data_IF_357425658368
#
_entry.id   IF_357425658368
#
_cell.length_a   1.000
_cell.length_b   1.000
_cell.length_c   1.000
_cell.angle_alpha   90.00
_cell.angle_beta   90.00
_cell.angle_gamma   90.00
#
_symmetry.space_group_name_H-M   'P 1'
#
loop_
_entity.id
_entity.type
_entity.pdbx_description
1 polymer ?
#
# COMPACT_ATOMS: atom_id res chain seq x y z
N UNK A 1 4.83 23.53 -2.81
CA UNK A 1 5.56 24.50 -2.97
C UNK A 1 6.77 24.36 -3.33
N UNK A 2 7.63 24.48 -4.80
CA UNK A 2 8.88 24.24 -4.55
C UNK A 2 9.86 25.45 -4.81
N UNK A 3 10.87 25.25 -3.68
CA UNK A 3 11.96 25.93 -3.13
C UNK A 3 13.23 25.44 -3.69
N UNK A 4 13.86 26.10 -4.90
CA UNK A 4 14.50 25.45 -5.14
C UNK A 4 14.91 23.75 -5.05
N UNK A 5 16.19 23.22 -4.13
CA UNK A 5 15.67 21.72 -4.73
C UNK A 5 14.57 20.76 -3.48
N UNK A 6 13.94 22.08 -2.43
CA UNK A 6 12.93 21.02 -1.35
C UNK A 6 11.12 21.35 -2.28
N UNK A 7 10.74 20.79 -1.38
CA UNK A 7 9.41 20.46 -2.08
C UNK A 7 8.54 20.40 -0.46
N UNK A 8 7.64 21.90 -0.61
CA UNK A 8 6.45 22.05 0.60
C UNK A 8 5.11 21.41 -0.14
N UNK A 9 4.69 20.35 0.78
CA UNK A 9 3.17 20.01 0.86
C UNK A 9 2.84 20.89 1.84
N UNK A 10 1.55 21.24 1.15
CA UNK A 10 0.55 22.51 1.69
C UNK A 10 -0.69 22.16 1.48
N UNK A 11 -1.22 21.57 2.34
CA UNK A 11 -2.98 21.04 2.92
C UNK A 11 -3.15 21.67 3.78
N UNK A 12 -4.79 21.98 3.09
CA UNK A 12 -6.14 22.93 4.08
C UNK A 12 -6.34 22.25 5.22
N UNK A 13 -6.52 22.31 6.01
CA UNK A 13 -7.39 21.69 6.99
C UNK A 13 -8.91 21.61 6.78
N UNK A 14 -8.70 19.92 7.15
CA UNK A 14 -10.17 19.27 6.77
C UNK A 14 -11.43 18.99 7.73
N UNK A 15 -12.86 19.29 7.53
CA UNK A 15 -13.71 19.25 8.79
C UNK A 15 -14.09 17.60 8.78
N UNK A 16 -14.76 17.10 9.58
CA UNK A 16 -15.54 16.06 10.97
C UNK A 16 -16.80 16.03 9.62
N UNK A 17 -17.07 17.11 8.72
CA UNK A 17 -18.83 16.76 8.45
C UNK A 17 -18.82 15.61 7.51
N UNK A 18 -18.12 15.41 6.99
CA UNK A 18 -18.52 14.03 5.74
C UNK A 18 -17.47 13.26 6.43
N UNK A 19 -17.51 12.75 7.56
CA UNK A 19 -16.63 11.76 8.37
C UNK A 19 -15.26 12.12 7.72
N UNK A 20 -14.17 11.23 7.66
CA UNK A 20 -12.87 10.80 7.45
C UNK A 20 -12.51 10.86 5.96
N UNK A 21 -13.53 10.94 5.25
CA UNK A 21 -13.76 11.09 3.36
C UNK A 21 -13.92 12.23 2.80
N UNK A 22 -15.11 13.16 3.57
CA UNK A 22 -14.99 14.61 2.98
C UNK A 22 -13.95 15.53 2.70
N UNK A 23 -13.78 16.75 1.24
CA UNK A 23 -12.81 17.70 1.24
C UNK A 23 -13.59 19.02 1.75
N UNK A 24 -14.84 18.85 3.08
CA UNK A 24 -14.63 20.20 3.03
C UNK A 24 -13.86 20.43 3.69
N UNK A 25 -13.38 22.16 3.94
CA UNK A 25 -12.16 22.89 5.13
C UNK A 25 -13.10 22.85 6.24
N UNK A 26 -12.07 22.34 7.47
CA UNK A 26 -12.20 22.52 8.75
C UNK A 26 -11.33 23.25 9.37
N UNK A 27 -11.41 23.39 10.52
CA UNK A 27 -10.55 23.43 11.80
C UNK A 27 -9.23 22.65 12.03
N UNK A 28 -8.31 23.75 12.53
CA UNK A 28 -7.33 22.15 13.01
C UNK A 28 -7.51 20.80 13.93
N UNK A 29 -8.29 21.41 14.80
CA UNK A 29 -9.10 20.38 15.72
C UNK A 29 -9.55 19.25 15.07
N UNK A 30 -10.81 19.41 13.92
CA UNK A 30 -11.18 18.21 12.84
C UNK A 30 -9.95 17.99 12.18
N UNK A 31 -9.63 18.33 11.81
CA UNK A 31 -8.28 17.81 10.73
C UNK A 31 -7.67 16.71 11.41
N UNK A 32 -7.11 16.77 12.60
CA UNK A 32 -6.36 16.17 13.78
C UNK A 32 -7.34 14.79 13.85
N UNK A 33 -8.73 14.93 14.36
CA UNK A 33 -9.59 14.12 14.45
C UNK A 33 -9.50 12.89 12.84
N UNK A 34 -9.09 13.17 12.06
CA UNK A 34 -9.04 12.28 10.91
C UNK A 34 -7.62 11.12 10.52
N UNK A 35 -6.98 11.87 11.44
CA UNK A 35 -5.35 11.66 11.39
C UNK A 35 -5.31 9.94 11.70
N UNK A 36 -4.24 8.82 11.68
CA UNK A 36 -4.72 7.27 11.72
C UNK A 36 -4.06 7.37 13.81
N UNK A 37 -2.78 8.28 13.76
CA UNK A 37 -1.99 7.69 15.15
C UNK A 37 -1.27 8.89 15.64
N UNK A 38 -2.09 9.27 17.21
CA UNK A 38 -1.30 10.22 17.52
C UNK A 38 -0.15 11.19 17.88
N UNK A 39 0.72 10.22 17.17
CA UNK A 39 2.33 11.08 16.95
C UNK A 39 2.80 11.14 15.62
N UNK A 40 1.49 10.95 14.91
CA UNK A 40 1.27 11.47 13.37
C UNK A 40 0.10 13.29 13.49
N UNK A 41 -0.63 13.46 14.89
CA UNK A 41 -0.74 14.37 14.81
C UNK A 41 -1.13 15.55 15.59
N UNK A 42 0.30 15.45 15.62
CA UNK A 42 0.85 16.89 16.68
C UNK A 42 1.35 18.26 15.34
N UNK A 43 0.82 19.72 15.71
CA UNK A 43 1.12 20.65 14.85
C UNK A 43 2.41 21.13 15.40
N UNK A 44 2.91 21.90 15.18
CA UNK A 44 4.25 22.85 15.41
C UNK A 44 3.79 24.20 14.93
N UNK A 45 4.12 25.29 15.67
CA UNK A 45 3.74 26.71 15.59
C UNK A 45 4.75 26.99 15.49
N UNK A 46 6.46 27.29 14.47
CA UNK A 46 7.07 27.92 14.42
C UNK A 46 7.68 29.57 14.65
N UNK A 47 6.52 30.43 14.94
CA UNK A 47 6.33 31.64 15.34
C UNK A 47 6.71 31.45 16.77
N UNK A 48 5.69 31.12 17.47
CA UNK A 48 5.33 30.41 18.80
C UNK A 48 6.39 29.50 19.42
N UNK A 49 7.28 28.84 18.61
CA UNK A 49 7.65 27.64 18.92
C UNK A 49 7.29 27.04 19.92
N UNK A 50 6.00 26.18 19.66
CA UNK A 50 5.31 24.90 20.55
C UNK A 50 4.66 24.52 19.44
N UNK A 51 4.52 23.20 20.51
CA UNK A 51 3.51 21.77 19.79
C UNK A 51 2.33 22.03 20.61
N UNK A 52 1.49 21.86 19.40
CA UNK A 52 0.23 22.14 19.87
C UNK A 52 -0.76 20.25 19.45
N UNK A 53 -0.84 19.84 20.56
CA UNK A 53 -1.63 18.81 20.74
C UNK A 53 -3.00 18.63 21.21
N UNK A 54 -3.67 18.25 20.21
CA UNK A 54 -4.98 17.84 20.64
C UNK A 54 -5.38 16.18 21.14
N UNK A 55 -4.86 15.30 20.79
CA UNK A 55 -4.85 14.15 21.45
C UNK A 55 -3.89 12.95 22.32
N UNK A 56 -2.80 13.83 22.69
CA UNK A 56 -2.15 13.15 24.12
C UNK A 56 -0.34 12.54 23.01
N UNK A 57 -0.57 13.14 22.32
CA UNK A 57 0.43 12.82 21.05
C UNK A 57 2.14 12.36 21.78
N UNK A 58 2.41 13.82 22.27
CA UNK A 58 3.36 14.02 23.08
C UNK A 58 3.44 12.55 24.69
N UNK A 59 2.46 12.87 24.92
CA UNK A 59 2.58 11.69 26.06
C UNK A 59 2.79 10.40 26.00
N UNK A 60 1.97 9.64 24.68
CA UNK A 60 1.85 8.60 23.81
C UNK A 60 3.88 8.47 22.91
N UNK A 61 4.05 9.47 22.69
CA UNK A 61 5.88 9.65 22.02
C UNK A 61 6.57 9.06 23.29
N UNK A 62 6.31 9.81 24.46
CA UNK A 62 7.02 9.51 25.47
C UNK A 62 6.77 8.09 26.30
N UNK A 63 5.54 7.53 26.26
CA UNK A 63 5.46 6.14 26.19
C UNK A 63 5.67 4.90 25.32
N UNK A 64 6.51 5.35 24.39
CA UNK A 64 6.73 4.79 23.31
C UNK A 64 5.45 3.95 22.67
N UNK A 65 4.42 4.15 22.49
CA UNK A 65 3.55 3.42 22.14
C UNK A 65 2.66 3.82 20.76
N UNK A 66 2.25 2.95 19.75
CA UNK A 66 1.22 3.35 19.12
C UNK A 66 -0.17 3.89 19.49
N UNK A 67 -0.70 4.78 18.95
CA UNK A 67 -2.24 5.05 19.64
C UNK A 67 -2.71 5.54 18.55
N UNK A 68 -4.21 5.17 18.25
CA UNK A 68 -5.05 5.91 17.04
C UNK A 68 -5.65 6.91 18.00
N UNK A 69 -5.68 7.58 16.75
CA UNK A 69 -7.06 8.67 16.81
C UNK A 69 -8.43 8.11 16.58
N UNK A 70 -8.22 7.57 15.71
CA UNK A 70 -9.49 7.15 15.23
C UNK A 70 -9.88 5.65 16.06
N UNK A 71 -11.27 5.87 16.95
CA UNK A 71 -12.04 4.31 17.44
C UNK A 71 -11.30 3.10 16.60
N UNK A 72 -10.78 2.14 17.03
CA UNK A 72 -10.16 0.77 16.85
C UNK A 72 -11.46 0.05 15.93
N UNK A 73 -12.71 0.34 15.81
CA UNK A 73 -13.75 -0.12 15.89
C UNK A 73 -13.94 0.37 14.08
N UNK A 74 -13.51 1.45 13.96
CA UNK A 74 -13.74 2.35 12.62
C UNK A 74 -12.64 2.65 11.96
N UNK A 75 -11.05 2.83 12.57
CA UNK A 75 -9.82 3.18 12.12
C UNK A 75 -9.26 2.58 10.68
N UNK A 76 -9.79 1.13 10.71
CA UNK A 76 -9.58 0.35 9.77
C UNK A 76 -10.70 -0.36 8.37
N UNK A 77 -11.94 -0.01 9.03
CA UNK A 77 -13.10 -0.06 8.02
C UNK A 77 -12.99 1.32 7.31
N UNK A 78 -12.26 2.19 7.70
CA UNK A 78 -12.45 3.78 7.04
C UNK A 78 -11.32 3.69 6.03
N UNK A 79 -9.96 3.25 6.45
CA UNK A 79 -9.38 2.88 5.92
C UNK A 79 -7.97 1.62 5.79
N UNK A 80 -8.28 0.71 5.34
CA UNK A 80 -7.45 -0.62 5.94
C UNK A 80 -5.66 -0.08 5.70
N UNK A 81 -5.92 0.40 4.63
CA UNK A 81 -4.23 0.90 4.79
C UNK A 81 -3.55 0.77 6.18
N UNK A 82 -4.43 1.68 6.70
CA UNK A 82 -4.10 1.68 8.34
C UNK A 82 -3.52 1.06 9.44
N UNK A 83 -3.64 -0.31 8.94
CA UNK A 83 -3.03 -1.29 9.20
C UNK A 83 -1.43 -1.94 8.92
N UNK A 84 -1.22 -1.34 7.71
CA UNK A 84 -0.08 -1.50 7.72
C UNK A 84 1.09 -0.36 7.77
N UNK A 85 0.39 0.40 8.30
CA UNK A 85 1.10 2.12 8.77
C UNK A 85 1.27 1.80 10.28
N UNK A 86 0.37 1.29 10.58
CA UNK A 86 0.27 0.67 12.58
C UNK A 86 2.05 -0.08 12.41
N UNK A 87 1.63 -1.31 11.75
CA UNK A 87 3.07 -1.95 12.23
C UNK A 87 4.17 -1.76 11.17
N UNK A 88 4.41 -0.46 10.26
CA UNK A 88 5.31 0.06 9.83
C UNK A 88 6.28 0.93 11.07
N UNK A 89 5.22 1.87 11.84
CA UNK A 89 5.73 2.91 12.77
C UNK A 89 6.05 2.22 13.95
N UNK A 90 5.69 1.35 14.50
CA UNK A 90 5.44 0.50 15.37
C UNK A 90 7.15 0.27 15.26
N UNK A 91 7.39 -0.61 14.07
CA UNK A 91 8.84 -1.67 14.06
C UNK A 91 9.66 -0.80 13.48
N UNK A 92 9.51 0.46 12.92
CA UNK A 92 10.44 1.72 12.52
C UNK A 92 10.91 2.61 13.44
N UNK A 93 9.78 2.49 14.90
CA UNK A 93 10.19 3.61 16.09
C UNK A 93 10.84 2.28 16.80
N UNK A 94 10.52 1.61 17.06
CA UNK A 94 10.62 0.61 18.02
C UNK A 94 9.80 1.05 19.33
N UNK A 95 8.11 1.43 18.60
CA UNK A 95 6.76 1.67 19.57
C UNK A 95 6.52 0.83 19.91
N UNK A 96 6.21 0.16 21.30
CA UNK A 96 5.27 -0.92 21.05
C UNK A 96 3.92 -0.48 20.54
N UNK A 97 3.36 -1.74 20.24
CA UNK A 97 2.00 -2.25 19.26
C UNK A 97 0.85 -2.87 20.63
N UNK A 98 0.41 -1.45 20.98
CA UNK A 98 -0.72 -2.50 21.90
C UNK A 98 -1.81 -3.39 21.69
N UNK A 99 -1.77 -4.34 22.63
CA UNK A 99 -2.36 -5.89 22.65
C UNK A 99 -3.52 -5.62 22.27
N UNK A 100 -4.69 -4.91 22.43
CA UNK A 100 -5.66 -4.82 21.74
C UNK A 100 -5.56 -4.11 20.36
N UNK A 101 -4.69 -3.60 20.01
CA UNK A 101 -4.86 -2.93 18.53
C UNK A 101 -3.77 -3.74 17.49
N UNK A 102 -2.98 -4.65 17.90
CA UNK A 102 -2.32 -6.03 17.37
C UNK A 102 -3.86 -6.91 17.22
N UNK A 103 -4.49 -6.97 18.12
CA UNK A 103 -5.96 -8.12 18.15
C UNK A 103 -6.57 -7.63 16.66
N UNK A 104 -6.75 -6.76 16.63
CA UNK A 104 -7.94 -5.39 16.08
C UNK A 104 -7.03 -5.46 14.64
N UNK A 105 -5.76 -5.05 14.34
CA UNK A 105 -5.17 -5.86 13.26
C UNK A 105 -5.83 -6.78 12.88
N UNK A 106 -5.18 -8.30 13.52
CA UNK A 106 -5.46 -9.76 13.07
C UNK A 106 -6.86 -9.71 12.60
N UNK A 107 -7.86 -9.60 13.12
CA UNK A 107 -9.38 -9.63 12.97
C UNK A 107 -9.62 -8.70 11.73
N UNK A 108 -8.95 -7.48 11.31
CA UNK A 108 -9.50 -6.46 10.12
C UNK A 108 -8.69 -7.21 8.99
N UNK A 109 -7.19 -8.16 8.97
CA UNK A 109 -6.68 -8.45 8.16
C UNK A 109 -7.08 -8.44 6.74
N UNK A 110 -8.14 -9.09 6.70
CA UNK A 110 -9.21 -9.44 5.03
C UNK A 110 -9.91 -8.21 4.34
N UNK A 111 -9.82 -7.12 5.27
CA UNK A 111 -9.96 -5.68 4.52
C UNK A 111 -9.14 -5.43 3.88
N UNK A 112 -7.79 -5.99 3.60
CA UNK A 112 -6.79 -5.41 2.55
C UNK A 112 -7.01 -6.34 1.25
N UNK A 113 -7.95 -7.14 1.48
CA UNK A 113 -8.09 -7.56 -0.07
C UNK A 113 -9.01 -6.81 -1.34
N UNK A 114 -9.65 -6.32 -1.03
CA UNK A 114 -10.58 -5.52 -1.88
C UNK A 114 -9.38 -3.81 -2.26
N UNK A 115 -8.19 -3.46 -1.21
CA UNK A 115 -7.21 -2.76 -1.24
C UNK A 115 -7.00 -2.19 -2.77
N UNK A 116 -6.89 -1.51 -3.26
CA UNK A 116 -6.05 -1.27 -4.91
C UNK A 116 -4.54 -1.58 -4.79
N UNK A 117 -4.14 -2.66 -5.57
CA UNK A 117 -2.62 -3.15 -5.80
C UNK A 117 -1.66 -1.65 -5.85
N UNK A 118 -2.28 -0.50 -6.72
CA UNK A 118 -1.24 0.44 -6.21
C UNK A 118 -1.26 1.02 -4.81
N UNK A 119 -1.82 1.20 -3.90
CA UNK A 119 -1.81 1.59 -2.50
C UNK A 119 -1.11 0.24 -1.61
N UNK A 120 -1.17 -0.38 -1.73
CA UNK A 120 -0.34 -1.66 -1.09
C UNK A 120 1.24 -1.49 -1.83
N UNK A 121 1.54 -1.23 -2.94
CA UNK A 121 2.59 -1.21 -3.73
C UNK A 121 3.24 0.05 -2.89
N UNK A 122 2.41 1.08 -3.27
CA UNK A 122 3.12 2.25 -2.24
C UNK A 122 3.63 1.95 -0.97
N UNK A 123 3.26 1.32 -0.17
CA UNK A 123 2.87 1.23 1.23
C UNK A 123 4.11 0.10 1.24
N UNK A 124 4.18 -0.66 0.16
CA UNK A 124 5.84 -1.97 0.08
C UNK A 124 6.80 -0.91 0.25
N UNK A 125 6.71 -0.21 -1.31
CA UNK A 125 7.67 0.53 -1.38
C UNK A 125 8.46 1.58 -0.45
N UNK A 126 7.53 2.46 0.92
CA UNK A 126 7.71 2.43 1.59
C UNK A 126 8.66 1.56 2.61
N UNK A 127 8.29 0.65 2.85
CA UNK A 127 8.81 -0.37 3.82
C UNK A 127 10.24 -1.09 3.29
N UNK A 128 10.55 -0.97 2.12
CA UNK A 128 11.85 -1.46 0.88
C UNK A 128 12.38 -0.26 1.52
N UNK A 129 12.21 0.73 1.51
CA UNK A 129 13.12 2.29 1.60
C UNK A 129 13.26 2.56 3.27
N UNK A 130 12.80 1.72 3.78
CA UNK A 130 12.67 2.72 5.66
C UNK A 130 13.70 2.16 6.46
N UNK A 131 14.73 0.75 5.33
CA UNK A 131 15.93 0.61 6.35
C UNK A 131 15.30 -0.32 7.98
N UNK A 132 14.06 -1.05 7.62
CA UNK A 132 13.73 -1.25 9.04
C UNK A 132 12.55 -2.72 8.30
N UNK A 133 12.95 -2.99 7.16
CA UNK A 133 11.81 -3.55 6.62
C UNK A 133 11.98 -5.36 7.07
N UNK A 134 13.02 -5.70 7.64
CA UNK A 134 12.59 -7.16 8.23
C UNK A 134 11.86 -7.07 9.31
N UNK A 135 12.12 -5.95 10.53
CA UNK A 135 11.14 -5.59 11.61
C UNK A 135 10.20 -5.88 11.51
N UNK A 136 9.87 -4.86 10.06
CA UNK A 136 7.99 -4.58 9.47
C UNK A 136 7.20 -5.82 8.78
N UNK A 137 8.37 -6.79 8.33
CA UNK A 137 7.86 -7.63 7.45
C UNK A 137 7.96 -8.62 8.64
N UNK A 138 8.38 -9.24 9.68
CA UNK A 138 8.46 -9.64 10.56
C UNK A 138 7.06 -9.59 11.71
N UNK A 139 7.03 -8.42 12.01
CA UNK A 139 5.45 -7.89 12.80
C UNK A 139 3.92 -8.55 11.48
N UNK A 140 4.49 -8.38 10.48
CA UNK A 140 3.63 -8.06 9.68
C UNK A 140 2.86 -9.07 9.76
N UNK A 141 3.82 -10.14 9.02
CA UNK A 141 3.75 -11.58 9.53
C UNK A 141 2.76 -12.42 10.50
N UNK A 142 3.73 -11.87 11.98
CA UNK A 142 2.88 -12.27 13.37
C UNK A 142 1.07 -11.50 13.27
N UNK A 143 0.87 -10.30 12.34
CA UNK A 143 -0.19 -10.13 12.23
C UNK A 143 -0.76 -10.26 11.13
N UNK A 144 -0.59 -11.51 10.38
CA UNK A 144 -1.31 -11.69 9.66
C UNK A 144 -1.34 -10.96 8.13
N UNK A 145 -1.38 -9.84 8.12
CA UNK A 145 -1.33 -8.84 7.25
C UNK A 145 -0.63 -8.81 6.02
N UNK A 146 0.61 -9.48 6.18
CA UNK A 146 1.75 -9.63 4.79
C UNK A 146 1.26 -10.62 3.57
N UNK A 147 0.59 -11.73 3.97
CA UNK A 147 -0.31 -12.42 3.01
C UNK A 147 -1.26 -11.42 2.02
N UNK A 148 -1.46 -10.82 2.59
CA UNK A 148 -2.41 -9.51 1.20
C UNK A 148 -1.82 -8.96 0.76
N UNK A 149 -0.46 -8.89 0.68
CA UNK A 149 1.06 -7.56 0.04
C UNK A 149 1.56 -8.68 -0.86
N UNK A 150 2.06 -9.84 -0.04
CA UNK A 150 3.11 -10.70 -0.59
C UNK A 150 2.26 -12.19 -0.58
N UNK A 151 1.54 -12.47 -1.09
CA UNK A 151 0.50 -14.25 -0.87
C UNK A 151 1.98 -15.24 -1.50
N UNK A 152 2.09 -15.10 -2.43
CA UNK A 152 3.60 -15.85 -2.73
C UNK A 152 4.61 -16.42 -1.85
N UNK A 153 5.04 -14.90 -1.51
CA UNK A 153 6.21 -15.20 -0.74
C UNK A 153 5.65 -15.89 0.44
N UNK A 154 4.65 -15.61 1.38
CA UNK A 154 4.33 -16.03 2.47
C UNK A 154 4.23 -17.56 1.88
N UNK A 155 3.54 -18.32 0.87
CA UNK A 155 3.24 -19.62 0.53
C UNK A 155 5.15 -20.19 0.59
N UNK A 156 5.86 -19.93 0.11
CA UNK A 156 7.13 -20.48 -0.18
C UNK A 156 7.67 -20.16 1.26
N UNK A 157 7.69 -18.82 1.93
CA UNK A 157 8.06 -19.23 3.43
C UNK A 157 7.12 -20.60 4.24
N UNK A 158 6.04 -20.65 4.28
CA UNK A 158 5.30 -21.67 4.99
C UNK A 158 5.64 -22.69 4.42
N UNK A 159 6.30 -22.96 2.59
CA UNK A 159 6.11 -24.91 2.22
C UNK A 159 8.25 -24.77 3.06
N UNK A 160 8.48 -23.96 3.01
CA UNK A 160 10.18 -23.90 2.89
C UNK A 160 10.73 -23.54 3.57
N UNK A 161 11.19 -24.15 5.41
CA UNK A 161 12.06 -23.37 6.21
C UNK A 161 13.61 -22.54 5.65
N UNK A 162 13.80 -23.58 4.91
CA UNK A 162 15.21 -22.83 4.40
C UNK A 162 14.97 -21.48 3.39
N UNK A 163 13.70 -21.41 2.77
CA UNK A 163 13.73 -20.10 1.85
C UNK A 163 13.36 -19.00 2.63
N UNK A 164 12.03 -19.24 3.82
CA UNK A 164 11.74 -18.53 4.76
C UNK A 164 13.56 -17.73 5.42
N UNK A 165 14.43 -18.26 6.35
CA UNK A 165 15.55 -18.07 6.74
C UNK A 165 16.53 -17.17 5.67
N UNK A 166 16.64 -17.48 4.33
CA UNK A 166 17.14 -16.96 3.54
C UNK A 166 16.64 -15.64 2.94
N UNK A 167 15.02 -15.59 2.80
CA UNK A 167 14.56 -14.25 2.43
C UNK A 167 14.55 -13.66 3.54
N UNK A 168 14.56 -14.01 5.23
CA UNK A 168 14.20 -13.22 6.41
C UNK A 168 15.66 -12.80 6.60
N UNK A 169 16.94 -13.08 5.59
CA UNK A 169 18.20 -12.86 6.03
C UNK A 169 18.63 -11.82 4.67
N UNK A 170 18.20 -11.62 3.26
CA UNK A 170 17.70 -10.83 2.50
C UNK A 170 16.93 -10.00 2.87
N UNK A 171 16.15 -9.47 3.52
CA UNK A 171 15.60 -8.31 4.39
C UNK A 171 16.63 -7.81 5.38
N UNK A 172 16.98 -8.49 6.25
CA UNK A 172 18.08 -7.24 6.87
C UNK A 172 19.22 -7.31 6.02
N UNK A 173 19.74 -7.61 4.72
CA UNK A 173 20.64 -7.08 4.03
C UNK A 173 20.35 -5.24 2.87
N UNK A 174 19.11 -5.75 2.93
CA UNK A 174 17.94 -4.60 2.52
C UNK A 174 18.02 -3.85 2.99
N UNK A 175 18.04 -3.98 4.52
CA UNK A 175 18.23 -2.70 5.69
C UNK A 175 19.35 -2.13 5.76
N UNK A 176 20.88 -2.98 5.95
CA UNK A 176 22.11 -2.24 5.66
C UNK A 176 22.11 -1.55 4.77
N UNK A 177 21.82 -1.78 3.38
CA UNK A 177 21.86 -1.24 2.30
C UNK A 177 21.21 0.09 2.11
N UNK A 178 20.11 0.39 2.98
CA UNK A 178 18.87 1.30 2.63
C UNK A 178 19.82 2.59 4.09
N UNK A 179 20.48 1.26 4.95
CA UNK A 179 21.40 2.75 5.96
C UNK A 179 22.41 3.33 5.34
N UNK A 180 23.32 2.82 4.75
CA UNK A 180 24.37 3.28 4.14
C UNK A 180 24.23 3.54 3.09
N UNK A 181 22.96 3.74 2.09
CA UNK A 181 22.94 4.09 1.20
C UNK A 181 21.35 4.68 0.61
N UNK A 182 20.72 5.63 1.62
CA UNK A 182 18.77 5.61 1.49
C UNK A 182 18.52 6.36 -0.55
N UNK A 183 19.68 6.44 -0.88
CA UNK A 183 19.32 7.17 -2.39
C UNK A 183 19.45 5.73 -3.46
N UNK A 184 19.42 4.67 -3.10
CA UNK A 184 19.52 3.54 -3.68
C UNK A 184 18.68 3.33 -4.60
N UNK A 185 18.61 3.11 -5.42
CA UNK A 185 17.38 2.85 -6.88
C UNK A 185 16.98 1.55 -6.36
N UNK A 186 15.53 1.94 -6.69
CA UNK A 186 14.47 0.90 -5.93
C UNK A 186 14.94 -0.26 -6.25
N UNK A 187 15.13 -0.52 -7.83
CA UNK A 187 15.49 -2.09 -8.18
C UNK A 187 16.00 -2.74 -8.04
N UNK A 188 17.43 -2.34 -7.15
CA UNK A 188 18.41 -2.65 -6.45
C UNK A 188 18.13 -3.22 -5.34
N UNK A 189 16.90 -2.52 -4.80
CA UNK A 189 16.29 -2.40 -3.12
C UNK A 189 15.01 -3.82 -3.67
N UNK A 190 14.64 -3.66 -4.54
CA UNK A 190 13.76 -4.90 -5.12
C UNK A 190 14.41 -6.36 -5.46
N UNK A 191 15.58 -5.76 -5.75
CA UNK A 191 16.47 -7.75 -5.92
C UNK A 191 16.56 -8.15 -4.97
N UNK A 192 16.60 -7.38 -3.67
CA UNK A 192 16.76 -8.07 -2.07
C UNK A 192 15.14 -9.22 -2.13
N UNK A 193 14.25 -8.63 -2.46
CA UNK A 193 12.96 -9.40 -2.05
C UNK A 193 12.75 -10.06 -2.93
N UNK A 194 13.12 -9.96 -4.15
CA UNK A 194 12.90 -11.10 -5.18
C UNK A 194 14.04 -12.53 -5.67
N UNK A 195 15.37 -12.23 -5.06
CA UNK A 195 16.53 -12.90 -5.11
C UNK A 195 16.60 -14.49 -4.53
N UNK A 196 15.67 -14.62 -3.32
CA UNK A 196 15.62 -16.22 -3.33
C UNK A 196 14.88 -16.67 -3.78
N UNK A 197 13.56 -16.26 -4.49
CA UNK A 197 12.66 -16.81 -5.02
C UNK A 197 13.23 -16.89 -6.14
N UNK A 198 13.84 -15.85 -6.99
CA UNK A 198 14.76 -16.71 -8.63
C UNK A 198 15.98 -17.74 -8.00
N UNK A 199 16.27 -17.32 -7.52
CA UNK A 199 17.57 -18.85 -6.78
C UNK A 199 16.78 -20.16 -6.69
N UNK A 200 15.70 -20.42 -6.11
CA UNK A 200 14.86 -21.01 -6.24
C UNK A 200 13.92 -21.83 -7.31
N UNK A 201 13.97 -21.05 -8.49
CA UNK A 201 13.28 -21.42 -9.63
C UNK A 201 13.90 -22.79 -10.15
N UNK A 202 15.37 -23.21 -10.40
CA UNK A 202 15.48 -23.74 -10.81
C UNK A 202 17.00 -24.43 -10.21
N UNK A 203 17.86 -25.20 -10.83
CA UNK A 203 19.32 -25.19 -10.69
C UNK A 203 20.06 -24.63 -11.69
N UNK A 204 20.60 -23.12 -11.32
CA UNK A 204 21.01 -22.17 -12.25
C UNK A 204 22.76 -23.04 -12.63
N UNK A 205 23.08 -23.49 -11.96
CA UNK A 205 24.41 -24.68 -12.42
C UNK A 205 24.09 -24.97 -13.94
N UNK A 206 23.31 -26.12 -14.00
CA UNK A 206 22.76 -27.06 -14.86
C UNK A 206 22.15 -26.40 -16.07
N UNK A 207 21.07 -25.66 -15.76
CA UNK A 207 20.70 -24.47 -16.33
C UNK A 207 21.58 -24.18 -17.28
N UNK A 208 22.66 -23.38 -16.50
CA UNK A 208 23.88 -23.08 -17.70
C UNK A 208 24.59 -23.53 -18.35
N UNK A 209 24.95 -25.09 -17.77
CA UNK A 209 25.44 -26.08 -18.75
C UNK A 209 24.85 -26.60 -19.63
N UNK A 210 23.49 -26.19 -19.73
CA UNK A 210 22.61 -26.37 -21.05
C UNK A 210 23.05 -25.28 -22.13
N UNK A 211 23.57 -23.87 -21.75
CA UNK A 211 24.03 -22.81 -22.70
C UNK A 211 22.48 -22.42 -23.31
N UNK A 212 21.30 -22.36 -22.59
CA UNK A 212 20.09 -21.88 -23.47
C UNK A 212 20.36 -20.31 -23.38
N UNK A 213 19.70 -19.79 -24.63
CA UNK A 213 19.36 -18.42 -24.60
C UNK A 213 19.46 -16.99 -23.56
N UNK A 214 19.97 -16.34 -23.49
CA UNK A 214 20.06 -15.54 -22.36
C UNK A 214 18.89 -14.90 -22.05
N UNK A 215 18.29 -14.48 -23.55
CA UNK A 215 16.35 -13.71 -23.49
C UNK A 215 15.90 -14.91 -23.53
N UNK A 216 15.69 -16.57 -23.44
CA UNK A 216 14.79 -16.88 -23.22
C UNK A 216 14.50 -17.33 -21.62
N UNK A 217 15.53 -17.49 -21.15
CA UNK A 217 15.88 -17.17 -19.18
C UNK A 217 15.43 -16.15 -18.55
N UNK A 218 15.84 -15.23 -19.66
CA UNK A 218 14.89 -13.72 -18.56
C UNK A 218 13.44 -13.59 -19.08
N UNK A 219 13.40 -14.08 -19.95
CA UNK A 219 12.01 -14.39 -20.43
C UNK A 219 10.77 -14.82 -19.36
N UNK A 220 11.66 -16.01 -18.95
CA UNK A 220 10.64 -17.21 -18.40
C UNK A 220 10.78 -16.57 -16.65
N UNK A 221 11.58 -16.07 -16.10
CA UNK A 221 12.33 -15.47 -15.13
C UNK A 221 11.57 -14.53 -14.89
N UNK A 222 10.92 -13.35 -15.77
CA UNK A 222 10.35 -12.71 -15.82
C UNK A 222 8.78 -12.81 -15.23
N UNK A 223 8.30 -13.80 -15.75
CA UNK A 223 7.02 -14.11 -16.19
C UNK A 223 6.90 -14.84 -14.24
N UNK A 224 8.27 -15.67 -13.80
CA UNK A 224 7.88 -15.86 -12.68
C UNK A 224 7.77 -15.08 -11.70
N UNK A 225 8.69 -14.09 -12.00
CA UNK A 225 8.89 -13.09 -10.78
C UNK A 225 7.69 -11.99 -11.35
N UNK A 226 7.04 -11.63 -11.86
CA UNK A 226 5.90 -10.93 -11.68
C UNK A 226 4.39 -11.50 -11.37
N UNK A 227 4.81 -12.85 -11.29
CA UNK A 227 3.63 -13.77 -10.85
C UNK A 227 3.84 -13.51 -9.13
N UNK A 228 5.43 -13.96 -8.72
CA UNK A 228 5.53 -13.55 -7.62
C UNK A 228 5.31 -12.64 -6.57
N UNK A 229 5.88 -11.62 -7.37
CA UNK A 229 5.15 -9.71 -6.86
C UNK A 229 3.93 -9.62 -6.54
N UNK A 230 2.72 -10.32 -7.06
CA UNK A 230 1.42 -9.71 -7.06
C UNK A 230 0.88 -9.93 -5.91
N UNK A 231 0.17 -9.14 -5.29
CA UNK A 231 -0.62 -8.06 -5.60
C UNK A 231 0.24 -6.87 -5.62
N UNK A 232 1.50 -6.60 -5.43
CA UNK A 232 2.54 -5.75 -5.65
C UNK A 232 2.79 -5.60 -6.73
N UNK A 233 2.92 -3.82 -8.11
CA UNK A 233 3.25 -4.40 -8.88
C UNK A 233 3.85 -2.83 -9.05
N UNK A 234 5.38 -3.38 -8.99
CA UNK A 234 6.30 -2.44 -8.73
C UNK A 234 6.49 -1.82 -10.27
N UNK A 235 6.74 -0.50 -10.25
CA UNK A 235 7.26 -0.15 -11.67
C UNK A 235 8.38 -1.12 -12.82
N UNK A 236 7.77 -1.23 -14.17
CA UNK A 236 7.83 -2.41 -14.56
C UNK A 236 9.30 -2.18 -14.95
N UNK A 237 10.01 -1.20 -15.38
CA UNK A 237 11.60 -0.28 -14.93
C UNK A 237 12.42 -1.35 -13.79
N UNK A 238 12.18 -0.85 -12.86
CA UNK A 238 12.16 -1.15 -11.88
C UNK A 238 12.48 -2.80 -10.96
N UNK A 239 11.68 -3.23 -11.43
CA UNK A 239 11.61 -4.89 -11.58
C UNK A 239 12.67 -5.50 -12.75
N UNK A 240 11.99 -5.37 -14.08
CA UNK A 240 13.30 -5.35 -14.91
C UNK A 240 15.03 -5.36 -14.47
N UNK A 241 15.21 -4.23 -13.53
CA UNK A 241 16.70 -4.15 -13.26
C UNK A 241 17.22 -5.22 -12.10
N UNK A 242 15.88 -5.47 -11.13
CA UNK A 242 15.66 -6.19 -10.18
C UNK A 242 16.31 -7.80 -10.46
N UNK A 243 15.84 -7.67 -11.72
CA UNK A 243 15.41 -9.37 -12.35
C UNK A 243 17.22 -9.74 -13.01
N UNK A 244 17.58 -8.79 -13.57
CA UNK A 244 18.75 -8.84 -13.91
C UNK A 244 19.95 -8.39 -13.34
N UNK A 245 19.85 -8.14 -12.18
CA UNK A 245 20.86 -7.77 -10.97
C UNK A 245 20.76 -9.55 -10.22
N UNK A 246 19.62 -10.18 -10.06
CA UNK A 246 19.89 -11.20 -9.19
C UNK A 246 20.09 -12.51 -10.59
N UNK A 247 20.25 -12.58 -11.85
CA UNK A 247 20.34 -13.24 -12.95
C UNK A 247 22.10 -12.87 -12.79
N UNK A 248 22.14 -12.03 -13.05
CA UNK A 248 23.80 -11.50 -13.17
C UNK A 248 24.68 -12.30 -11.86
N UNK A 249 23.88 -12.08 -10.67
CA UNK A 249 24.45 -12.62 -9.49
C UNK A 249 24.49 -13.97 -9.80
N UNK A 250 24.13 -14.70 -10.38
CA UNK A 250 23.55 -16.19 -10.38
C UNK A 250 24.62 -16.80 -11.66
N UNK A 251 25.48 -15.70 -12.11
CA UNK A 251 26.09 -15.92 -13.26
C UNK A 251 25.61 -16.11 -14.94
N UNK A 252 24.42 -15.55 -14.72
CA UNK A 252 23.90 -15.30 -16.06
C UNK A 252 24.46 -14.09 -17.10
N UNK A 253 24.90 -14.82 -17.92
CA UNK A 253 25.93 -13.77 -18.69
C UNK A 253 24.63 -12.91 -19.60
N UNK A 254 24.36 -11.48 -19.09
CA UNK A 254 22.74 -11.23 -19.34
C UNK A 254 23.69 -9.69 -20.57
N UNK A 255 24.04 -9.89 -21.72
CA UNK A 255 23.70 -9.12 -22.73
C UNK A 255 22.29 -9.06 -23.51
N UNK A 256 20.86 -8.98 -22.76
CA UNK A 256 20.05 -9.00 -23.05
C UNK A 256 19.56 -8.22 -23.96
N UNK A 257 18.68 -8.12 -24.91
CA UNK A 257 18.38 -6.78 -26.11
C UNK A 257 17.46 -5.97 -25.13
N UNK A 258 17.39 -4.29 -25.52
CA UNK A 258 16.48 -3.79 -25.04
C UNK A 258 15.22 -4.06 -25.87
N UNK A 259 15.18 -5.06 -26.77
CA UNK A 259 13.79 -4.92 -27.86
C UNK A 259 12.87 -6.17 -27.81
N UNK A 260 13.32 -7.27 -26.22
CA UNK A 260 12.75 -8.14 -26.24
C UNK A 260 11.13 -8.34 -25.76
N UNK A 261 10.71 -6.97 -25.42
CA UNK A 261 9.60 -6.32 -24.60
C UNK A 261 8.22 -5.56 -25.99
N UNK A 262 9.09 -5.51 -27.28
CA UNK A 262 8.92 -4.50 -28.44
C UNK A 262 7.71 -5.65 -28.98
N UNK A 263 8.29 -6.81 -29.32
CA UNK A 263 7.56 -7.19 -30.84
C UNK A 263 6.45 -7.88 -30.19
N UNK A 264 5.96 -8.11 -28.67
CA UNK A 264 4.83 -9.70 -28.49
C UNK A 264 3.61 -8.43 -27.99
N UNK A 265 3.69 -7.48 -26.88
CA UNK A 265 3.10 -7.11 -26.28
C UNK A 265 2.36 -5.75 -26.91
N UNK A 266 2.66 -5.19 -28.25
CA UNK A 266 2.51 -3.99 -28.56
C UNK A 266 0.94 -4.32 -29.57
N UNK A 267 0.69 -5.93 -29.55
CA UNK A 267 -0.17 -6.53 -30.29
C UNK A 267 -1.55 -6.95 -28.95
N UNK A 268 -1.01 -7.04 -27.59
CA UNK A 268 -2.48 -7.09 -26.66
C UNK A 268 -2.57 -6.23 -26.08
N UNK A 269 -1.82 -5.11 -25.91
CA UNK A 269 -2.76 -4.07 -24.98
C UNK A 269 -3.20 -2.81 -26.11
N UNK A 270 -3.24 -3.08 -27.32
CA UNK A 270 -4.20 -2.86 -28.34
C UNK A 270 -5.93 -3.65 -28.51
N UNK A 271 -5.19 -4.40 -28.10
CA UNK A 271 -6.96 -5.23 -27.64
C UNK A 271 -7.35 -5.14 -26.66
N UNK A 272 -6.84 -5.07 -25.74
CA UNK A 272 -7.71 -4.57 -24.31
C UNK A 272 -8.02 -3.02 -24.58
N UNK A 273 -7.33 -2.35 -24.93
CA UNK A 273 -7.95 -0.50 -25.06
C UNK A 273 -8.94 -0.76 -25.99
N UNK A 274 -9.29 -1.65 -26.83
CA UNK A 274 -10.23 -1.43 -27.76
C UNK A 274 -11.87 -1.89 -27.48
N UNK A 275 -11.99 -2.41 -25.98
CA UNK A 275 -13.06 -3.34 -25.75
C UNK A 275 -13.79 -2.05 -25.16
N UNK A 276 -13.20 -1.05 -24.39
CA UNK A 276 -14.04 -0.09 -23.58
C UNK A 276 -14.62 1.44 -24.06
N UNK A 277 -15.06 1.05 -25.26
CA UNK A 277 -15.78 2.23 -25.55
C UNK A 277 -17.15 2.35 -25.92
N UNK A 278 -18.45 3.53 -25.43
CA UNK A 278 -19.74 3.02 -25.69
C UNK A 278 -19.81 3.19 -27.15
N UNK A 279 -20.56 2.18 -27.66
CA UNK A 279 -20.91 2.24 -29.02
C UNK A 279 -22.53 3.19 -28.46
N UNK A 280 -22.02 4.52 -29.18
CA UNK A 280 -23.22 5.55 -29.86
C UNK A 280 -24.50 4.85 -30.92
N UNK A 281 -25.36 4.54 -29.74
CA UNK A 281 -26.17 4.20 -30.71
C UNK A 281 -27.06 4.96 -31.57
N UNK A 282 -26.67 5.44 -32.70
CA UNK A 282 -27.45 5.84 -33.88
C UNK A 282 -29.24 5.87 -34.15
N UNK A 283 -29.82 6.55 -33.99
CA UNK A 283 -31.63 6.42 -34.15
C UNK A 283 -31.71 5.84 -35.58
N UNK A 284 -32.64 5.63 -35.98
CA UNK A 284 -33.07 5.56 -37.26
C UNK A 284 -34.49 6.06 -37.32
N UNK A 285 -34.89 6.95 -38.55
CA UNK A 285 -36.29 7.71 -38.52
C UNK A 285 -37.55 7.60 -39.42
N UNK A 286 -38.22 7.27 -39.35
CA UNK A 286 -40.08 6.33 -39.64
C UNK A 286 -39.83 5.41 -40.81
N UNK A 287 -40.82 4.85 -40.01
CA UNK A 287 -42.66 5.71 -40.67
C UNK A 287 -43.62 5.05 -40.17
N UNK A 288 -44.72 5.92 -39.96
CA UNK A 288 -46.05 6.05 -39.52
C UNK A 288 -46.87 4.46 -39.87
N UNK A 289 -47.79 4.44 -38.60
CA UNK A 289 -49.07 4.73 -38.96
C UNK A 289 -49.97 4.61 -37.59
N UNK A 290 -51.43 5.56 -37.24
CA UNK A 290 -52.17 5.49 -36.04
C UNK A 290 -52.83 4.19 -35.71
N UNK A 291 -53.23 4.43 -34.56
CA UNK A 291 -54.72 4.37 -33.79
C UNK A 291 -54.61 3.75 -32.61
N UNK A 292 -55.78 4.60 -31.97
CA UNK A 292 -56.27 4.46 -30.28
C UNK A 292 -57.23 2.95 -29.73
N UNK A 293 -55.88 3.41 -28.31
CA UNK A 293 -57.28 3.21 -27.40
C UNK A 293 -56.66 2.77 -26.40
N UNK A 294 -57.49 3.08 -25.06
CA UNK A 294 -57.78 3.08 -23.82
C UNK A 294 -57.00 1.19 -23.14
N UNK A 295 -56.14 1.37 -22.10
CA UNK A 295 -56.76 0.81 -20.52
C UNK A 295 -56.11 0.42 -19.37
N UNK A 296 -56.58 0.79 -18.74
CA UNK A 296 -55.41 0.71 -16.93
C UNK A 296 -54.87 -0.93 -17.35
N UNK A 297 -53.82 -1.03 -16.79
CA UNK A 297 -53.69 -2.17 -15.58
C UNK A 297 -52.11 -1.79 -14.54
N UNK A 298 -52.48 -2.33 -13.10
CA UNK A 298 -51.75 -1.94 -12.27
C UNK A 298 -50.80 -3.19 -11.75
N UNK A 299 -49.88 -2.64 -11.17
CA UNK A 299 -48.70 -3.63 -10.74
C UNK A 299 -47.59 -3.73 -11.35
N UNK A 300 -46.19 -3.79 -10.77
CA UNK A 300 -45.65 -3.78 -9.58
C UNK A 300 -44.23 -3.75 -9.74
N UNK A 301 -43.43 -2.90 -8.92
CA UNK A 301 -42.04 -2.99 -8.73
C UNK A 301 -41.32 -3.68 -8.06
N UNK A 302 -40.06 -4.16 -8.18
CA UNK A 302 -39.38 -4.94 -7.51
C UNK A 302 -38.61 -3.88 -6.26
N UNK A 303 -38.41 -4.11 -5.16
CA UNK A 303 -38.38 -3.21 -4.03
C UNK A 303 -36.68 -3.10 -4.40
N UNK A 304 -36.40 -1.58 -3.94
CA UNK A 304 -34.97 -1.13 -3.67
C UNK A 304 -34.78 -1.72 -2.60
N UNK A 305 -33.86 -2.77 -1.80
CA UNK A 305 -33.43 -2.40 -0.48
C UNK A 305 -32.38 -1.17 -0.70
N UNK A 306 -33.19 0.04 0.27
CA UNK A 306 -32.63 1.39 0.63
C UNK A 306 -31.56 0.47 1.61
N UNK A 307 -30.70 0.47 1.58
CA UNK A 307 -29.29 1.20 2.43
C UNK A 307 -29.45 2.33 3.57
N UNK A 308 -30.00 1.66 4.76
CA UNK A 308 -29.90 2.43 5.82
C UNK A 308 -29.26 3.60 5.90
N UNK A 309 -28.89 4.64 6.11
CA UNK A 309 -27.64 5.26 6.19
C UNK A 309 -27.67 4.83 8.02
N UNK A 310 -26.20 4.41 8.10
CA UNK A 310 -25.32 3.97 9.34
C UNK A 310 -25.42 5.39 10.27
N UNK A 311 -26.21 5.45 10.97
CA UNK A 311 -26.37 6.67 11.90
C UNK A 311 -25.31 6.34 12.93
N UNK A 312 -23.94 7.31 12.91
CA UNK A 312 -23.25 7.39 13.45
C UNK A 312 -23.73 7.59 15.05
N UNK A 313 -23.79 6.92 15.66
CA UNK A 313 -24.30 6.77 17.31
C UNK A 313 -23.37 8.38 17.52
N UNK A 314 -23.74 9.33 18.06
CA UNK A 314 -23.24 10.38 19.12
C UNK A 314 -22.80 9.88 20.29
N UNK A 315 -22.17 8.70 20.45
CA UNK A 315 -21.70 8.05 21.56
C UNK A 315 -20.18 8.99 21.48
N UNK A 316 -20.30 10.04 22.44
CA UNK A 316 -19.22 10.51 23.46
C UNK A 316 -18.46 10.11 22.48
N UNK A 317 -17.94 11.70 22.00
CA UNK A 317 -16.08 11.94 21.64
C UNK A 317 -16.13 12.68 22.79
N UNK A 318 -14.78 12.79 23.67
CA UNK A 318 -14.13 13.16 24.71
C UNK A 318 -14.44 14.36 24.15
N UNK A 319 -14.88 15.50 24.84
CA UNK A 319 -14.88 17.08 24.66
C UNK A 319 -13.39 17.03 24.77
N UNK A 320 -13.00 17.46 23.47
CA UNK A 320 -11.25 17.71 23.52
C UNK A 320 -11.33 19.12 24.15
N UNK A 321 -10.74 19.62 25.29
CA UNK A 321 -10.89 20.64 25.79
C UNK A 321 -9.50 21.22 25.01
N UNK A 322 -9.28 22.63 24.77
CA UNK A 322 -8.68 23.17 24.05
C UNK A 322 -7.11 22.73 23.69
N UNK A 323 -6.71 22.75 22.32
CA UNK A 323 -5.50 22.99 22.22
C UNK A 323 -4.31 23.04 23.87
N UNK A 324 -3.74 22.39 24.14
CA UNK A 324 -2.34 22.07 25.20
C UNK A 324 -1.53 22.56 24.07
N UNK A 325 -0.74 23.34 24.69
CA UNK A 325 0.79 24.15 24.09
C UNK A 325 1.38 23.44 24.97
N UNK A 326 2.64 22.74 24.45
CA UNK A 326 3.61 21.66 25.28
C UNK A 326 4.91 22.51 24.95
N UNK A 327 5.21 24.08 25.55
CA UNK A 327 6.31 24.23 25.89
C UNK A 327 7.74 23.64 25.90
N UNK A 328 7.80 22.45 26.03
CA UNK A 328 9.10 21.18 26.15
C UNK A 328 9.43 20.32 24.91
N UNK A 329 9.72 20.76 24.22
CA UNK A 329 10.49 19.68 23.20
C UNK A 329 11.79 19.69 22.59
N UNK A 330 12.25 20.30 23.30
CA UNK A 330 13.98 21.02 22.80
C UNK A 330 14.80 19.19 24.03
N UNK A 331 14.49 18.01 23.94
CA UNK A 331 15.56 17.36 24.07
C UNK A 331 15.35 15.80 23.45
N UNK A 332 14.87 15.50 22.10
CA UNK A 332 14.57 14.31 21.43
C UNK A 332 15.60 14.22 20.78
#
# INVERSE_FOLDING_TARGET
VFFGPKIFEVSTFRSIADGTVGNKFGTMDEDVCRRDFSLNALYYDPIKEQIIDYVDGVRDIKKRRIEPVIPLDVIFKDDPVRMLRAVKYAAGTGFHLPHKLKRTICKSASLLGPVSPSRLTEELIKIINSGSAYNIISLAMQTDIYMHIQPAACSFMYENSKFERAYMTSLKELDALVVADNTARLGKKLSYLIYDFIASLTDWKKELEENPAPTELFLRTWTQCRNFVLPMNPPRVELEFAIRTCLKKLGVNTKIPKSAFSAKEQKKDKKTAAQDKPKKQKKPAGTKKAAKSSSTKKKTQPSQMQAAPIQLANSVMPSLNGAQTVKEAAQL
#
